data_IF_579919889401
#
_entry.id   IF_579919889401
#
_cell.length_a   1.000
_cell.length_b   1.000
_cell.length_c   1.000
_cell.angle_alpha   90.00
_cell.angle_beta   90.00
_cell.angle_gamma   90.00
#
_symmetry.space_group_name_H-M   'P 1'
#
loop_
_entity.id
_entity.type
_entity.pdbx_description
1 polymer ?
#
# COMPACT_ATOMS: atom_id res chain seq x y z
N UNK A 1 48.88 -31.27 29.39
CA UNK A 1 47.44 -32.00 28.77
C UNK A 1 46.30 -30.90 28.83
N UNK A 2 46.60 -29.67 27.59
CA UNK A 2 47.19 -29.99 25.90
C UNK A 2 45.47 -29.75 25.36
N UNK A 3 45.19 -28.03 25.50
CA UNK A 3 44.05 -28.07 24.49
C UNK A 3 44.61 -26.28 23.72
N UNK A 4 45.02 -26.72 22.49
CA UNK A 4 45.37 -25.30 21.84
C UNK A 4 43.97 -25.47 21.34
N UNK A 5 43.63 -24.05 21.43
CA UNK A 5 42.64 -23.31 20.91
C UNK A 5 43.29 -23.31 19.60
N UNK A 6 42.21 -23.14 18.40
CA UNK A 6 42.66 -22.73 16.92
C UNK A 6 42.61 -21.24 16.84
N UNK A 7 43.54 -20.52 16.44
CA UNK A 7 43.63 -19.15 16.66
C UNK A 7 42.85 -18.61 15.40
N UNK A 8 41.68 -17.91 15.09
CA UNK A 8 41.09 -17.28 14.38
C UNK A 8 41.91 -15.98 13.78
N UNK A 9 41.82 -15.20 13.00
CA UNK A 9 43.10 -14.68 12.48
C UNK A 9 42.65 -13.04 12.35
N UNK A 10 41.46 -12.92 13.42
CA UNK A 10 40.80 -11.49 13.79
C UNK A 10 40.60 -11.41 15.38
N UNK A 11 42.00 -11.29 16.40
CA UNK A 11 42.50 -11.49 17.77
C UNK A 11 41.23 -11.26 18.44
N UNK A 12 39.99 -11.20 18.25
CA UNK A 12 38.88 -10.99 19.42
C UNK A 12 38.08 -12.40 19.31
N UNK A 13 37.90 -12.83 20.67
CA UNK A 13 37.38 -13.96 20.89
C UNK A 13 35.38 -13.91 20.67
N UNK A 14 35.26 -14.25 19.78
CA UNK A 14 33.25 -14.66 20.21
C UNK A 14 32.55 -15.39 21.18
N UNK A 15 33.48 -15.66 21.95
CA UNK A 15 32.58 -16.51 22.97
C UNK A 15 33.56 -16.62 24.31
N UNK A 16 32.41 -16.55 25.83
CA UNK A 16 32.25 -15.97 26.63
C UNK A 16 33.53 -16.37 27.65
N UNK A 17 34.83 -15.33 27.96
CA UNK A 17 35.81 -15.74 28.99
C UNK A 17 35.25 -16.78 30.06
N UNK A 18 35.60 -17.83 30.64
CA UNK A 18 35.33 -18.49 31.47
C UNK A 18 34.70 -18.04 33.21
N UNK A 19 35.60 -16.67 33.56
CA UNK A 19 35.59 -15.99 34.44
C UNK A 19 34.43 -15.09 34.95
N UNK A 20 33.81 -14.13 33.36
CA UNK A 20 33.07 -13.17 33.31
C UNK A 20 31.87 -13.04 32.72
N UNK A 21 31.68 -14.60 31.90
CA UNK A 21 30.63 -15.21 31.37
C UNK A 21 30.29 -13.98 30.04
N UNK A 22 30.80 -13.32 29.79
CA UNK A 22 30.39 -12.21 28.64
C UNK A 22 31.41 -12.09 27.96
N UNK A 23 31.23 -12.03 26.44
CA UNK A 23 32.01 -11.73 25.58
C UNK A 23 33.02 -10.73 25.54
N UNK A 24 34.00 -10.75 24.99
CA UNK A 24 34.92 -9.31 25.08
C UNK A 24 34.30 -8.54 23.95
N UNK A 25 33.32 -8.79 22.98
CA UNK A 25 32.59 -7.25 22.29
C UNK A 25 31.68 -6.80 23.02
N UNK A 26 31.13 -7.59 24.14
CA UNK A 26 29.82 -7.09 24.84
C UNK A 26 30.52 -6.10 26.48
N UNK A 27 31.55 -5.89 26.40
CA UNK A 27 32.49 -5.60 27.60
C UNK A 27 33.17 -3.79 26.82
N UNK A 28 33.39 -4.12 25.38
CA UNK A 28 33.85 -2.79 24.49
C UNK A 28 32.54 -1.99 23.86
N UNK A 29 31.71 -2.39 23.49
CA UNK A 29 30.24 -1.91 23.03
C UNK A 29 29.13 -1.95 23.73
N UNK A 30 29.09 -2.35 24.83
CA UNK A 30 27.94 -2.30 26.10
C UNK A 30 26.54 -3.51 25.82
N UNK A 31 27.13 -3.62 24.65
CA UNK A 31 25.52 -4.23 24.35
C UNK A 31 25.72 -5.75 23.83
N UNK A 32 24.49 -7.22 23.97
CA UNK A 32 24.74 -8.12 22.86
C UNK A 32 24.92 -7.71 21.66
N UNK A 33 25.58 -8.09 20.81
CA UNK A 33 26.10 -8.15 19.08
C UNK A 33 25.12 -8.30 18.35
N UNK A 34 23.02 -8.11 18.86
CA UNK A 34 22.55 -8.53 17.48
C UNK A 34 23.19 -7.45 16.07
N UNK A 35 23.71 -8.46 15.31
CA UNK A 35 24.31 -7.88 14.02
C UNK A 35 23.31 -7.31 13.38
N UNK A 36 23.61 -5.62 13.24
CA UNK A 36 22.64 -4.54 12.56
C UNK A 36 22.72 -5.19 11.25
N UNK A 37 22.35 -5.87 10.33
CA UNK A 37 23.09 -6.45 9.12
C UNK A 37 21.85 -6.76 8.20
N UNK A 38 20.76 -6.46 8.69
CA UNK A 38 19.86 -6.67 7.41
C UNK A 38 18.53 -5.41 7.40
N UNK A 39 18.90 -4.49 7.48
CA UNK A 39 18.31 -2.96 7.79
C UNK A 39 18.38 -2.06 6.43
N UNK A 40 19.84 -2.55 5.42
CA UNK A 40 20.07 -1.75 4.40
C UNK A 40 19.59 -2.01 3.21
N UNK A 41 19.16 -3.37 3.29
CA UNK A 41 18.51 -4.16 1.63
C UNK A 41 17.35 -4.89 2.17
N UNK A 42 16.08 -4.37 1.25
CA UNK A 42 14.93 -4.89 1.77
C UNK A 42 15.36 -6.54 1.33
N UNK A 43 15.06 -7.61 2.03
CA UNK A 43 15.29 -8.76 1.38
C UNK A 43 14.35 -9.46 0.35
N UNK A 44 15.38 -9.75 -0.61
CA UNK A 44 14.11 -10.79 -1.75
C UNK A 44 12.86 -10.95 -1.53
N UNK A 45 12.70 -11.70 -0.13
CA UNK A 45 10.99 -11.98 0.15
C UNK A 45 9.91 -10.70 0.83
N UNK A 46 10.82 -9.81 1.75
CA UNK A 46 9.79 -8.85 1.56
C UNK A 46 9.81 -7.71 0.42
N UNK A 47 10.28 -7.86 -0.52
CA UNK A 47 9.99 -7.00 -1.96
C UNK A 47 9.19 -8.14 -2.73
N UNK A 48 8.96 -8.95 -2.67
CA UNK A 48 8.14 -9.70 -3.36
C UNK A 48 6.36 -9.69 -2.79
N UNK A 49 6.89 -10.05 -1.13
CA UNK A 49 5.84 -9.67 -0.42
C UNK A 49 5.38 -8.44 -0.33
N UNK A 50 5.64 -7.67 -0.48
CA UNK A 50 4.99 -6.01 -0.55
C UNK A 50 4.59 -5.65 -1.96
N UNK A 51 5.46 -6.19 -2.86
CA UNK A 51 5.01 -6.11 -4.63
C UNK A 51 3.25 -6.92 -4.56
N UNK A 52 3.50 -8.31 -3.87
CA UNK A 52 2.31 -8.51 -4.34
C UNK A 52 0.78 -8.24 -3.14
N UNK A 53 1.09 -7.27 -2.33
CA UNK A 53 0.43 -6.86 -1.43
C UNK A 53 -0.09 -5.59 -2.02
N UNK A 54 0.87 -4.71 -2.57
CA UNK A 54 0.76 -3.35 -3.27
C UNK A 54 -0.06 -3.89 -4.63
N UNK A 55 0.06 -4.79 -5.14
CA UNK A 55 -0.46 -4.93 -6.78
C UNK A 55 -2.47 -5.83 -6.37
N UNK A 56 -2.47 -6.32 -4.97
CA UNK A 56 -3.99 -6.49 -4.13
C UNK A 56 -4.36 -5.16 -4.06
N UNK A 57 -3.70 -4.24 -3.34
CA UNK A 57 -4.38 -3.30 -2.74
C UNK A 57 -4.53 -2.34 -3.77
N UNK A 58 -3.74 -2.59 -5.30
CA UNK A 58 -4.22 -1.42 -6.42
C UNK A 58 -4.97 -2.05 -6.72
N UNK A 59 -5.47 -3.28 -7.15
CA UNK A 59 -6.61 -4.07 -7.81
C UNK A 59 -7.91 -3.54 -6.74
N UNK A 60 -8.14 -3.86 -5.35
CA UNK A 60 -9.03 -3.55 -4.82
C UNK A 60 -9.50 -1.99 -5.04
N UNK A 61 -8.22 -1.07 -4.99
CA UNK A 61 -8.34 0.47 -4.99
C UNK A 61 -9.33 0.89 -6.25
N UNK A 62 -8.78 0.12 -7.86
CA UNK A 62 -9.53 0.07 -8.59
C UNK A 62 -11.20 -0.55 -8.82
N UNK A 63 -10.94 -1.61 -8.53
CA UNK A 63 -12.71 -2.25 -8.10
C UNK A 63 -13.27 -1.13 -7.03
N UNK A 64 -12.85 -0.46 -6.08
CA UNK A 64 -13.62 0.50 -5.65
C UNK A 64 -13.57 2.04 -6.14
N UNK A 65 -12.91 2.32 -7.43
CA UNK A 65 -13.62 3.50 -8.43
C UNK A 65 -14.24 3.48 -8.78
N UNK A 66 -14.07 2.24 -9.59
CA UNK A 66 -15.42 1.62 -10.69
C UNK A 66 -16.88 1.46 -10.08
N UNK A 67 -16.87 1.21 -9.17
CA UNK A 67 -18.37 0.62 -8.04
C UNK A 67 -18.70 2.46 -7.89
N UNK A 68 -17.80 2.88 -7.38
CA UNK A 68 -18.02 4.67 -6.86
C UNK A 68 -18.72 5.19 -8.57
N UNK A 69 -18.06 4.97 -9.73
CA UNK A 69 -18.42 5.65 -10.75
C UNK A 69 -19.68 4.75 -11.21
N UNK A 70 -19.91 3.94 -10.89
CA UNK A 70 -21.30 3.11 -11.40
C UNK A 70 -22.29 4.17 -10.51
N UNK A 71 -21.89 3.88 -9.53
CA UNK A 71 -23.13 4.63 -8.45
C UNK A 71 -23.58 6.14 -8.82
N UNK A 72 -22.73 6.74 -9.31
CA UNK A 72 -22.84 8.42 -9.55
C UNK A 72 -23.08 8.06 -10.96
N UNK A 73 -22.94 7.08 -12.51
CA UNK A 73 -23.83 7.21 -13.19
C UNK A 73 -25.28 7.07 -13.19
N UNK A 74 -25.26 6.31 -12.01
CA UNK A 74 -26.76 5.74 -11.86
C UNK A 74 -27.57 6.63 -10.94
N UNK A 75 -26.79 7.86 -10.41
CA UNK A 75 -27.65 8.60 -10.06
C UNK A 75 -27.77 10.38 -10.90
N UNK A 76 -26.56 10.21 -11.79
CA UNK A 76 -26.96 10.92 -12.80
C UNK A 76 -27.78 10.90 -14.10
N UNK A 77 -28.17 9.44 -13.90
CA UNK A 77 -28.98 8.84 -15.24
C UNK A 77 -30.51 9.36 -14.28
N UNK A 78 -30.76 9.19 -13.21
CA UNK A 78 -31.77 9.27 -12.21
C UNK A 78 -32.32 10.52 -12.17
N UNK A 79 -31.00 11.61 -11.94
CA UNK A 79 -31.39 12.64 -12.21
C UNK A 79 -31.32 13.31 -13.40
N UNK A 80 -30.57 13.28 -14.80
CA UNK A 80 -31.85 13.42 -15.55
C UNK A 80 -33.02 13.12 -16.00
N UNK A 81 -33.68 12.26 -15.98
CA UNK A 81 -35.28 11.38 -15.76
C UNK A 81 -36.02 12.06 -15.07
N UNK A 82 -35.50 12.52 -14.10
CA UNK A 82 -36.53 13.67 -12.94
C UNK A 82 -36.89 14.76 -13.79
N UNK A 83 -35.55 15.21 -13.92
CA UNK A 83 -35.62 17.32 -14.77
C UNK A 83 -36.29 16.61 -15.74
N UNK A 84 -36.57 15.69 -17.04
CA UNK A 84 -36.84 15.52 -17.94
C UNK A 84 -38.17 15.15 -18.28
N UNK A 85 -38.93 14.45 -17.19
CA UNK A 85 -40.04 14.11 -16.65
C UNK A 85 -40.99 15.49 -15.89
N UNK A 86 -40.41 16.45 -14.82
CA UNK A 86 -40.82 17.44 -14.63
C UNK A 86 -40.90 18.42 -15.46
N UNK A 87 -39.87 18.81 -17.00
CA UNK A 87 -39.81 19.22 -17.98
C UNK A 87 -41.18 19.08 -19.02
N UNK A 88 -41.20 17.77 -19.16
CA UNK A 88 -42.41 17.43 -20.40
C UNK A 88 -44.06 17.39 -19.89
N UNK A 89 -43.73 17.42 -18.30
CA UNK A 89 -45.24 17.51 -17.46
C UNK A 89 -45.69 18.94 -17.88
N UNK A 90 -44.49 19.91 -17.75
CA UNK A 90 -45.14 21.59 -17.98
C UNK A 90 -44.97 21.57 -19.22
N UNK A 91 -44.42 21.39 -19.81
CA UNK A 91 -44.43 21.79 -21.59
C UNK A 91 -45.43 21.53 -22.15
N UNK A 92 -46.14 21.93 -22.30
CA UNK A 92 -47.39 21.73 -23.75
C UNK A 92 -46.58 21.86 -24.87
N UNK A 93 -47.05 20.78 -25.90
CA UNK A 93 -45.60 21.23 -26.93
C UNK A 93 -46.74 22.23 -27.93
N UNK A 94 -46.28 23.01 -28.66
CA UNK A 94 -47.06 24.04 -30.07
C UNK A 94 -46.25 23.35 -31.07
N UNK A 95 -47.67 23.27 -32.38
CA UNK A 95 -47.02 22.77 -33.35
C UNK A 95 -47.34 24.53 -33.93
N UNK A 96 -46.69 24.79 -35.00
CA UNK A 96 -46.58 26.22 -35.46
C UNK A 96 -46.99 26.11 -36.73
N UNK A 97 -47.62 26.67 -38.11
CA UNK A 97 -47.65 26.77 -39.54
C UNK A 97 -46.74 28.22 -40.05
N UNK A 98 -46.42 27.98 -41.29
CA UNK A 98 -46.03 29.51 -41.91
C UNK A 98 -46.97 30.01 -41.99
N UNK A 99 -47.05 30.90 -41.44
CA UNK A 99 -47.73 32.68 -40.78
C UNK A 99 -48.16 32.67 -39.71
N UNK A 100 -48.22 31.79 -38.60
CA UNK A 100 -47.93 31.85 -37.31
C UNK A 100 -47.67 33.46 -36.52
N UNK A 101 -47.78 34.18 -36.10
CA UNK A 101 -47.43 34.88 -35.09
C UNK A 101 -47.30 34.40 -33.90
N UNK A 102 -46.00 34.61 -33.26
CA UNK A 102 -46.08 33.97 -32.24
C UNK A 102 -45.32 35.47 -31.50
N UNK A 103 -45.88 35.55 -30.48
CA UNK A 103 -45.36 36.81 -28.97
C UNK A 103 -45.33 36.18 -27.83
#
# INVERSE_FOLDING_TARGET
>A
MGRRDPQHPLGVPLYPQSTTQETPYRLTYGADAMILVEVGETSHRCRVFDSEQKAQETATNLDLIDELKEEARIHEEVCKLRASRRYNTRVQPRSFRVGDLVW
#
